data_IF_887855234540
#
_entry.id   IF_887855234540
#
_cell.length_a   1.000
_cell.length_b   1.000
_cell.length_c   1.000
_cell.angle_alpha   90.00
_cell.angle_beta   90.00
_cell.angle_gamma   90.00
#
_symmetry.space_group_name_H-M   'P 1'
#
loop_
_entity.id
_entity.type
_entity.pdbx_description
1 polymer ?
#
# COMPACT_ATOMS: atom_id res chain seq x y z
N UNK A 1 -41.29 -51.51 -7.63
CA UNK A 1 -42.26 -50.63 -7.61
C UNK A 1 -41.08 -49.69 -6.31
N UNK A 2 -40.76 -48.83 -6.92
CA UNK A 2 -40.20 -47.68 -7.19
C UNK A 2 -39.51 -46.99 -5.41
N UNK A 3 -38.30 -47.22 -4.93
CA UNK A 3 -37.90 -46.25 -4.37
C UNK A 3 -37.85 -45.04 -4.84
N UNK A 4 -38.13 -44.04 -4.04
CA UNK A 4 -38.19 -42.84 -3.71
C UNK A 4 -37.13 -42.07 -3.44
N UNK A 5 -36.27 -41.93 -3.74
CA UNK A 5 -35.17 -40.86 -3.31
C UNK A 5 -35.47 -39.26 -3.39
N UNK A 6 -35.44 -38.87 -2.55
CA UNK A 6 -35.30 -37.39 -2.16
C UNK A 6 -34.11 -37.01 -1.66
N UNK A 7 -32.84 -36.63 -3.17
CA UNK A 7 -31.97 -35.61 -3.23
C UNK A 7 -32.64 -34.00 -2.75
N UNK A 8 -32.48 -33.96 -1.42
CA UNK A 8 -32.49 -32.12 -0.97
C UNK A 8 -31.55 -31.73 -1.69
N UNK A 9 -31.53 -30.40 -2.64
CA UNK A 9 -30.37 -29.76 -3.18
C UNK A 9 -29.89 -28.76 -1.90
N UNK A 10 -28.37 -28.69 -1.76
CA UNK A 10 -28.14 -28.00 -1.18
C UNK A 10 -28.20 -26.41 -1.53
N UNK A 11 -28.43 -25.96 -0.14
CA UNK A 11 -28.85 -24.35 -0.60
C UNK A 11 -27.60 -23.82 -0.67
N UNK A 12 -27.00 -23.05 -1.28
CA UNK A 12 -25.44 -22.54 -1.46
C UNK A 12 -25.44 -21.20 -1.76
N UNK A 13 -26.93 -20.93 -2.73
CA UNK A 13 -26.49 -19.64 -3.55
C UNK A 13 -26.89 -18.51 -2.88
N UNK A 14 -27.50 -17.87 -1.28
CA UNK A 14 -27.87 -16.94 -1.26
C UNK A 14 -26.88 -16.06 -0.32
N UNK A 15 -25.50 -16.14 0.25
CA UNK A 15 -24.95 -15.27 0.95
C UNK A 15 -24.17 -14.57 0.04
N UNK A 16 -23.04 -15.78 -0.99
CA UNK A 16 -22.92 -15.31 -2.08
C UNK A 16 -23.31 -13.73 -2.88
N UNK A 17 -24.57 -14.00 -3.28
CA UNK A 17 -25.26 -13.03 -3.80
C UNK A 17 -25.37 -11.63 -2.80
N UNK A 18 -26.07 -11.72 -1.45
CA UNK A 18 -26.00 -10.83 -0.54
C UNK A 18 -24.59 -10.25 -0.44
N UNK A 19 -23.29 -11.16 -0.34
CA UNK A 19 -21.74 -10.58 -0.03
C UNK A 19 -21.31 -9.24 -1.82
N UNK A 20 -22.30 -9.41 -2.46
CA UNK A 20 -21.68 -8.88 -4.00
C UNK A 20 -22.60 -7.75 -3.94
N UNK A 21 -23.97 -7.77 -3.53
CA UNK A 21 -24.84 -6.57 -3.32
C UNK A 21 -24.41 -5.60 -2.64
N UNK A 22 -23.90 -5.74 -1.07
CA UNK A 22 -23.00 -4.97 -0.85
C UNK A 22 -21.74 -4.35 -0.82
N UNK A 23 -20.96 -5.15 -1.79
CA UNK A 23 -19.85 -4.66 -2.36
C UNK A 23 -20.13 -3.81 -3.57
N UNK A 24 -20.96 -4.05 -4.49
CA UNK A 24 -21.91 -3.06 -5.66
C UNK A 24 -22.41 -1.86 -4.79
N UNK A 25 -22.96 -2.21 -3.65
CA UNK A 25 -23.18 -0.18 -2.62
C UNK A 25 -22.69 0.27 -2.51
N UNK A 26 -21.29 -0.21 -2.01
CA UNK A 26 -20.05 0.12 -1.54
C UNK A 26 -19.54 0.74 -2.80
N UNK A 27 -18.80 0.38 -3.62
CA UNK A 27 -18.35 0.70 -4.68
C UNK A 27 -19.28 1.98 -5.41
N UNK A 28 -20.27 2.06 -5.62
CA UNK A 28 -21.41 3.44 -5.98
C UNK A 28 -21.30 4.40 -4.77
N UNK A 29 -21.22 4.15 -3.84
CA UNK A 29 -20.69 5.19 -2.76
C UNK A 29 -19.65 5.65 -2.52
N UNK A 30 -18.54 4.55 -2.71
CA UNK A 30 -17.09 5.31 -2.88
C UNK A 30 -17.20 6.10 -3.72
N UNK A 31 -17.57 5.95 -5.28
CA UNK A 31 -17.34 6.91 -6.83
C UNK A 31 -18.37 7.79 -6.20
N UNK A 32 -19.71 7.93 -5.71
CA UNK A 32 -20.05 9.24 -5.53
C UNK A 32 -19.50 10.29 -4.49
N UNK A 33 -18.57 9.53 -3.65
CA UNK A 33 -17.96 10.68 -2.73
C UNK A 33 -16.53 11.20 -3.35
N UNK A 34 -15.58 10.85 -4.21
CA UNK A 34 -14.67 10.70 -5.18
C UNK A 34 -15.37 11.83 -6.37
N UNK A 35 -16.86 12.30 -6.26
CA UNK A 35 -17.19 12.65 -7.24
C UNK A 35 -17.40 12.22 -8.67
N UNK A 36 -17.23 10.60 -8.84
CA UNK A 36 -17.44 10.23 -9.88
C UNK A 36 -18.77 9.75 -10.03
N UNK A 37 -19.69 8.75 -11.46
CA UNK A 37 -20.95 8.56 -11.66
C UNK A 37 -20.67 7.21 -11.02
N UNK A 38 -21.51 6.69 -10.09
CA UNK A 38 -21.77 5.53 -9.62
C UNK A 38 -21.74 4.00 -10.45
N UNK A 39 -22.07 4.52 -11.68
CA UNK A 39 -21.97 3.21 -13.00
C UNK A 39 -20.90 3.64 -13.73
N UNK A 40 -19.82 3.27 -13.71
CA UNK A 40 -18.80 3.87 -14.79
C UNK A 40 -18.87 3.78 -16.32
N UNK A 41 -20.22 3.68 -16.57
CA UNK A 41 -20.82 3.26 -17.95
C UNK A 41 -21.34 4.66 -18.07
N UNK A 42 -22.02 5.55 -16.88
CA UNK A 42 -22.27 6.90 -17.15
C UNK A 42 -21.56 7.58 -17.50
N UNK A 43 -22.21 8.58 -18.39
CA UNK A 43 -21.15 10.09 -18.64
C UNK A 43 -21.51 11.16 -17.53
N UNK A 44 -20.22 11.75 -17.43
CA UNK A 44 -19.87 12.28 -16.32
C UNK A 44 -20.69 13.87 -15.94
N UNK A 45 -21.52 13.86 -16.68
CA UNK A 45 -22.44 15.32 -16.92
C UNK A 45 -23.45 15.72 -16.02
N UNK A 46 -23.59 14.22 -14.48
CA UNK A 46 -24.40 14.27 -13.32
C UNK A 46 -24.04 14.44 -11.94
N UNK A 47 -22.62 14.56 -12.28
CA UNK A 47 -21.85 14.59 -10.75
C UNK A 47 -21.66 15.89 -10.44
N UNK A 48 -21.69 16.10 -9.38
CA UNK A 48 -21.46 17.55 -8.81
C UNK A 48 -19.85 17.90 -8.31
N UNK A 49 -19.20 18.35 -8.71
CA UNK A 49 -17.57 18.40 -8.13
C UNK A 49 -17.43 18.60 -6.96
N UNK A 50 -17.67 18.26 -6.11
CA UNK A 50 -16.99 18.33 -4.75
C UNK A 50 -15.47 19.01 -4.70
N UNK A 51 -15.38 20.13 -4.16
CA UNK A 51 -14.29 20.73 -4.11
C UNK A 51 -12.69 19.73 -3.93
N UNK A 52 -13.11 19.06 -3.02
CA UNK A 52 -12.18 18.16 -2.53
C UNK A 52 -12.39 16.93 -2.27
N UNK A 53 -12.44 15.86 -3.36
CA UNK A 53 -12.37 14.16 -2.73
C UNK A 53 -11.13 13.35 -1.87
N UNK A 54 -11.56 12.59 -1.76
CA UNK A 54 -10.73 11.94 -0.35
C UNK A 54 -9.61 11.48 -0.82
N UNK A 55 -8.53 11.20 -0.21
CA UNK A 55 -7.36 10.58 -0.30
C UNK A 55 -7.09 9.25 0.73
N UNK A 56 -6.85 8.33 -0.37
CA UNK A 56 -6.49 6.89 0.38
C UNK A 56 -5.46 6.89 1.17
N UNK A 57 -5.62 6.60 2.25
CA UNK A 57 -3.96 6.84 3.09
C UNK A 57 -3.72 5.49 3.55
N UNK A 58 -2.73 4.92 2.79
CA UNK A 58 -1.65 3.63 3.39
C UNK A 58 -1.17 3.85 5.05
N UNK A 59 -1.26 3.58 5.78
CA UNK A 59 -0.84 3.43 7.28
C UNK A 59 -0.93 2.43 7.94
N UNK A 60 -0.29 2.54 9.02
CA UNK A 60 -0.11 1.06 9.95
C UNK A 60 -0.99 1.62 10.69
N UNK A 61 -1.53 1.07 11.40
CA UNK A 61 -2.70 0.52 12.60
C UNK A 61 -2.33 1.18 13.81
N UNK A 62 -2.33 1.90 14.91
CA UNK A 62 -2.00 2.37 16.21
C UNK A 62 -2.15 1.95 17.03
N UNK A 63 -1.34 1.77 17.96
CA UNK A 63 -1.89 1.02 19.39
C UNK A 63 -3.17 1.07 19.78
N UNK A 64 -4.22 -0.09 19.81
CA UNK A 64 -5.33 0.11 20.16
C UNK A 64 -5.71 -1.74 21.10
N UNK A 65 -6.46 -1.20 22.14
CA UNK A 65 -6.75 -2.92 22.63
C UNK A 65 -7.73 -3.56 21.87
N UNK A 66 -8.68 -2.60 20.80
CA UNK A 66 -9.89 -3.33 20.18
C UNK A 66 -9.75 -2.94 18.62
N UNK A 67 -8.77 -2.51 18.11
CA UNK A 67 -8.26 -2.21 16.63
C UNK A 67 -9.56 -1.11 15.94
N UNK A 68 -9.49 -0.96 14.69
CA UNK A 68 -10.55 -0.02 14.27
C UNK A 68 -11.45 -1.12 13.01
N UNK A 69 -13.13 -1.45 13.31
CA UNK A 69 -13.65 -1.65 12.50
C UNK A 69 -13.60 -1.43 11.31
N UNK A 70 -13.27 -2.67 10.17
CA UNK A 70 -13.53 -2.41 8.94
C UNK A 70 -14.67 -1.61 8.60
N UNK A 71 -14.99 -0.94 7.46
CA UNK A 71 -15.79 0.31 6.90
C UNK A 71 -16.58 -0.95 5.73
N UNK A 72 -15.81 -1.74 5.23
CA UNK A 72 -16.59 -2.73 4.62
C UNK A 72 -17.83 -3.89 4.98
N UNK A 73 -19.17 -3.73 4.63
CA UNK A 73 -20.35 -4.16 5.96
C UNK A 73 -19.76 -5.79 5.40
N UNK A 74 -19.53 -6.39 4.78
CA UNK A 74 -19.03 -7.97 4.73
C UNK A 74 -18.11 -8.38 5.89
N UNK A 75 -17.02 -7.31 5.95
CA UNK A 75 -16.33 -7.91 6.86
C UNK A 75 -16.26 -7.46 8.41
N UNK A 76 -16.56 -8.70 8.83
CA UNK A 76 -16.58 -8.56 10.50
C UNK A 76 -15.40 -8.57 11.54
N UNK A 77 -14.10 -8.77 10.78
CA UNK A 77 -13.17 -8.28 11.51
C UNK A 77 -12.68 -7.27 11.91
N UNK A 78 -11.92 -6.74 13.24
CA UNK A 78 -11.61 -5.61 13.07
C UNK A 78 -10.09 -5.76 12.69
N UNK A 79 -9.63 -4.25 12.53
CA UNK A 79 -8.25 -3.69 11.61
C UNK A 79 -7.07 -4.08 13.17
N UNK A 80 -6.69 -4.71 13.41
CA UNK A 80 -6.10 -5.05 14.74
C UNK A 80 -4.24 -4.05 14.51
N UNK A 81 -3.80 -3.20 15.46
CA UNK A 81 -2.83 -2.75 15.71
C UNK A 81 -1.43 -3.29 14.87
N UNK A 82 -0.47 -2.38 14.30
CA UNK A 82 0.17 -2.77 14.09
C UNK A 82 -0.01 -3.20 12.30
N UNK A 83 -0.99 -3.41 11.54
CA UNK A 83 -1.66 -4.30 10.55
C UNK A 83 -2.05 -2.85 9.65
N UNK A 84 -1.64 -3.02 8.47
CA UNK A 84 -1.98 -2.15 7.40
C UNK A 84 -2.65 -1.82 7.07
N UNK A 85 -3.67 -0.91 6.90
CA UNK A 85 -5.28 -0.31 6.70
C UNK A 85 -4.89 0.73 5.31
N UNK A 86 -5.95 1.12 4.65
CA UNK A 86 -6.51 2.42 4.02
C UNK A 86 -7.60 2.85 5.09
N UNK A 87 -7.27 4.08 5.18
CA UNK A 87 -7.67 4.95 5.74
C UNK A 87 -7.84 5.93 4.44
N UNK A 88 -9.65 6.41 4.20
CA UNK A 88 -9.89 6.90 3.18
C UNK A 88 -10.52 8.61 4.62
N UNK A 89 -10.14 9.44 3.85
CA UNK A 89 -10.40 11.13 4.94
C UNK A 89 -10.29 11.91 3.57
N UNK A 90 -11.22 13.04 3.57
CA UNK A 90 -12.48 12.99 4.81
C UNK A 90 -13.17 11.33 3.99
N UNK A 91 -13.60 10.69 5.90
CA UNK A 91 -14.44 9.86 4.73
C UNK A 91 -15.64 10.17 5.00
N UNK A 92 -16.95 8.80 4.00
CA UNK A 92 -17.71 9.26 3.57
C UNK A 92 -18.97 9.44 4.90
N UNK A 93 -18.53 8.80 6.20
CA UNK A 93 -19.53 8.66 6.96
C UNK A 93 -19.08 9.81 8.38
N UNK A 94 -19.79 10.96 7.98
CA UNK A 94 -20.25 11.73 9.18
C UNK A 94 -20.46 11.47 10.99
N UNK A 95 -19.78 11.69 11.88
CA UNK A 95 -20.46 11.50 13.19
C UNK A 95 -20.35 12.64 13.74
N UNK A 96 -21.79 12.87 14.01
CA UNK A 96 -21.82 14.30 14.95
C UNK A 96 -21.25 15.40 13.86
N UNK A 97 -21.71 15.65 12.43
CA UNK A 97 -20.78 16.83 12.12
C UNK A 97 -18.94 16.69 11.65
N UNK A 98 -18.53 15.80 12.30
CA UNK A 98 -17.15 15.27 11.81
C UNK A 98 -16.85 14.34 10.77
N UNK A 99 -16.35 14.88 9.95
CA UNK A 99 -16.14 13.89 8.93
C UNK A 99 -14.68 13.07 9.32
N UNK A 100 -14.42 11.85 10.34
CA UNK A 100 -13.59 11.14 10.72
C UNK A 100 -13.25 10.00 9.27
N UNK A 101 -12.03 9.73 9.48
CA UNK A 101 -11.54 8.42 8.77
C UNK A 101 -12.44 7.25 8.61
N UNK A 102 -12.62 6.98 7.15
CA UNK A 102 -13.16 5.55 7.17
C UNK A 102 -12.00 4.41 6.69
N UNK A 103 -12.22 3.53 7.64
CA UNK A 103 -10.94 2.23 8.11
C UNK A 103 -11.20 1.49 6.93
N UNK A 104 -10.73 0.80 6.61
CA UNK A 104 -10.31 -0.55 5.77
C UNK A 104 -9.52 -1.76 5.79
N UNK A 105 -9.32 -2.69 5.56
CA UNK A 105 -8.51 -3.29 5.29
C UNK A 105 -8.11 -2.99 3.75
N UNK A 106 -6.54 -3.23 3.37
CA UNK A 106 -6.49 -3.31 2.49
C UNK A 106 -7.12 -4.10 1.16
N UNK A 107 -6.68 -5.69 1.31
CA UNK A 107 -7.89 -5.91 0.76
C UNK A 107 -9.25 -6.18 0.71
N UNK A 108 -9.90 -5.32 1.67
CA UNK A 108 -11.37 -5.15 1.77
C UNK A 108 -11.33 -3.93 0.67
N UNK A 109 -10.58 -3.04 0.94
CA UNK A 109 -10.70 -1.67 0.27
C UNK A 109 -11.03 -1.98 -1.49
N UNK A 110 -9.82 -2.78 -1.97
CA UNK A 110 -9.27 -3.29 -2.91
C UNK A 110 -10.94 -3.68 -3.42
N UNK A 111 -11.65 -4.42 -2.69
CA UNK A 111 -13.18 -4.87 -3.80
C UNK A 111 -13.88 -3.50 -3.94
N UNK A 112 -13.52 -2.62 -3.55
CA UNK A 112 -14.82 -1.53 -3.98
C UNK A 112 -14.21 -0.84 -4.38
N UNK A 113 -12.61 -0.45 -4.49
CA UNK A 113 -12.13 0.86 -5.04
C UNK A 113 -11.23 0.00 -6.46
N UNK A 114 -11.10 0.37 -7.99
CA UNK A 114 -11.11 0.09 -9.14
C UNK A 114 -9.77 0.90 -9.62
N UNK A 115 -8.18 0.10 -8.67
CA UNK A 115 -7.29 0.42 -9.14
C UNK A 115 -6.50 0.40 -10.21
N UNK A 116 -7.94 0.14 -11.56
CA UNK A 116 -7.27 -0.11 -12.84
C UNK A 116 -7.67 1.70 -13.56
N UNK A 117 -8.36 1.88 -13.07
CA UNK A 117 -8.93 3.92 -13.20
C UNK A 117 -7.66 4.13 -12.27
N UNK A 118 -7.47 5.44 -13.20
CA UNK A 118 -6.46 6.63 -12.33
C UNK A 118 -6.92 7.06 -11.20
N UNK A 119 -8.23 7.46 -11.29
CA UNK A 119 -8.73 8.46 -10.57
C UNK A 119 -8.76 7.90 -8.96
N UNK A 120 -8.85 6.46 -8.92
CA UNK A 120 -8.45 5.55 -7.46
C UNK A 120 -7.06 5.71 -7.18
N UNK A 121 -6.40 5.33 -8.16
CA UNK A 121 -4.70 5.39 -8.17
C UNK A 121 -4.27 6.30 -7.07
N UNK A 122 -4.35 7.71 -7.93
CA UNK A 122 -4.27 8.72 -7.73
C UNK A 122 -3.96 9.37 -6.45
N UNK A 123 -5.25 8.74 -5.98
CA UNK A 123 -5.30 9.21 -4.28
C UNK A 123 -4.90 8.14 -3.06
N UNK A 124 -4.56 7.27 -3.83
CA UNK A 124 -3.65 6.41 -2.52
C UNK A 124 -2.15 7.30 -2.61
N UNK A 125 -1.75 7.80 -1.11
CA UNK A 125 -0.94 8.28 -0.33
C UNK A 125 -0.08 7.03 0.69
N UNK A 126 1.08 6.61 0.70
CA UNK A 126 1.76 6.22 1.95
C UNK A 126 1.59 7.33 2.97
N UNK A 127 1.41 6.96 3.97
CA UNK A 127 1.97 7.82 5.55
C UNK A 127 3.19 7.68 5.47
N UNK A 128 3.93 8.76 5.26
CA UNK A 128 5.62 8.55 5.32
C UNK A 128 5.83 9.71 6.07
N UNK A 129 7.50 10.08 6.80
CA UNK A 129 8.19 11.40 7.54
C UNK A 129 7.19 12.42 6.73
N UNK A 130 7.27 12.12 5.34
CA UNK A 130 7.26 13.18 4.43
C UNK A 130 5.62 14.03 3.96
N UNK A 131 4.81 12.64 4.41
CA UNK A 131 3.52 13.43 4.28
C UNK A 131 2.37 13.01 5.04
N UNK A 132 3.07 12.39 6.52
CA UNK A 132 1.70 12.76 7.29
C UNK A 132 1.02 13.81 7.89
N UNK A 133 1.86 15.18 7.48
CA UNK A 133 0.80 16.37 7.57
C UNK A 133 -0.07 16.56 6.83
N UNK A 134 -0.04 15.86 6.39
CA UNK A 134 -1.36 16.15 5.07
C UNK A 134 -2.55 15.25 5.47
N UNK A 135 -2.13 14.30 5.98
CA UNK A 135 -2.85 13.25 6.91
C UNK A 135 -3.76 14.24 8.05
N UNK A 136 -3.22 14.79 8.46
CA UNK A 136 -3.82 15.55 9.58
C UNK A 136 -3.51 14.77 10.87
N UNK A 137 -2.52 14.20 11.23
CA UNK A 137 -1.91 13.65 12.46
C UNK A 137 -1.36 14.47 13.29
N UNK A 138 -1.78 14.07 14.56
CA UNK A 138 -1.10 14.65 15.77
C UNK A 138 0.14 14.72 15.76
N UNK A 139 1.38 15.22 15.70
CA UNK A 139 2.48 15.18 15.48
C UNK A 139 3.24 14.31 16.66
N UNK A 140 2.83 14.62 18.15
CA UNK A 140 3.11 13.90 18.76
C UNK A 140 2.98 12.18 18.84
N UNK A 141 1.67 11.65 18.00
CA UNK A 141 1.38 10.36 17.94
C UNK A 141 2.18 9.85 16.94
N UNK A 142 2.78 10.55 15.70
CA UNK A 142 3.97 10.30 14.76
C UNK A 142 5.31 10.11 15.39
N UNK A 143 5.86 10.97 16.22
CA UNK A 143 6.68 10.91 17.02
C UNK A 143 6.94 9.72 17.60
N UNK A 144 5.82 9.35 18.18
CA UNK A 144 5.60 7.42 18.93
C UNK A 144 6.28 6.50 17.83
N UNK A 145 6.12 7.02 16.60
CA UNK A 145 5.77 6.00 15.13
C UNK A 145 4.81 5.13 14.60
N UNK A 146 3.76 5.67 15.26
CA UNK A 146 2.52 5.53 14.75
C UNK A 146 1.96 5.75 13.57
N UNK A 147 1.25 5.14 12.94
CA UNK A 147 0.68 5.25 11.44
C UNK A 147 1.90 5.49 10.57
N UNK A 148 2.65 5.57 10.69
CA UNK A 148 4.31 5.94 10.03
C UNK A 148 4.71 4.45 8.84
N UNK A 149 4.58 4.12 7.75
CA UNK A 149 4.87 2.83 7.15
C UNK A 149 6.19 2.30 7.17
N UNK A 150 6.64 1.16 7.92
CA UNK A 150 7.97 1.04 7.65
C UNK A 150 8.89 0.88 6.28
N UNK A 151 9.96 1.53 6.19
CA UNK A 151 10.65 1.58 5.03
C UNK A 151 10.35 0.38 3.89
N UNK A 152 10.32 -0.94 4.01
CA UNK A 152 9.68 -1.66 2.72
C UNK A 152 8.56 -1.19 2.45
N UNK A 153 7.64 -1.05 3.36
CA UNK A 153 6.05 -0.79 2.80
C UNK A 153 5.74 0.34 1.99
N UNK A 154 6.93 1.61 2.64
CA UNK A 154 6.87 2.36 1.80
C UNK A 154 7.07 2.94 0.55
N UNK A 155 8.53 1.94 0.21
CA UNK A 155 9.29 1.71 -1.00
C UNK A 155 8.24 1.10 -2.14
N UNK A 156 7.92 -0.13 -1.72
CA UNK A 156 6.64 -0.91 -2.53
C UNK A 156 5.77 -0.38 -2.59
N UNK A 157 4.99 0.35 -2.09
CA UNK A 157 3.44 1.41 -2.27
C UNK A 157 3.86 2.50 -3.61
N UNK A 158 4.75 3.11 -3.42
CA UNK A 158 5.15 4.02 -4.25
C UNK A 158 5.88 3.49 -5.48
N UNK A 159 6.15 2.37 -5.32
CA UNK A 159 7.16 1.73 -6.63
C UNK A 159 5.74 0.95 -7.20
N UNK A 160 4.86 -0.11 -6.70
CA UNK A 160 3.43 -0.26 -7.11
C UNK A 160 2.55 0.71 -7.44
N UNK A 161 2.65 2.20 -7.36
CA UNK A 161 1.59 2.95 -7.54
C UNK A 161 2.27 3.44 -9.30
N UNK A 162 3.82 3.62 -9.18
CA UNK A 162 4.15 4.12 -10.41
C UNK A 162 4.04 3.32 -11.47
N UNK A 163 4.04 1.89 -11.39
CA UNK A 163 3.90 0.43 -12.12
C UNK A 163 2.79 0.37 -12.50
N UNK A 164 1.45 0.77 -11.56
CA UNK A 164 -0.32 0.31 -12.22
C UNK A 164 -0.21 2.01 -13.15
N UNK A 165 -0.19 2.88 -12.59
CA UNK A 165 0.15 4.16 -13.72
C UNK A 165 0.16 4.08 -14.82
N UNK A 166 1.59 3.66 -14.60
CA UNK A 166 2.77 3.55 -16.19
C UNK A 166 1.51 2.69 -16.89
N UNK A 167 0.84 1.28 -16.21
CA UNK A 167 0.34 0.52 -17.24
C UNK A 167 -1.10 0.77 -17.82
N UNK A 168 -1.62 1.84 -17.08
CA UNK A 168 -3.09 2.69 -16.97
C UNK A 168 -2.35 3.50 -18.68
N UNK A 169 -1.60 4.62 -17.99
CA UNK A 169 -0.98 5.41 -19.32
C UNK A 169 -0.56 4.86 -20.74
N UNK A 170 -0.70 3.55 -20.75
CA UNK A 170 -0.01 2.35 -21.86
C UNK A 170 -1.18 2.47 -22.30
N UNK A 171 -2.12 1.95 -21.46
CA UNK A 171 -3.40 1.60 -21.75
C UNK A 171 -4.20 2.20 -23.07
N UNK A 172 -4.34 3.37 -21.87
CA UNK A 172 -4.74 4.55 -22.66
C UNK A 172 -4.20 5.22 -23.77
N UNK A 173 -3.01 4.95 -24.38
CA UNK A 173 -2.30 5.82 -25.06
C UNK A 173 -2.12 7.03 -24.44
N UNK A 174 -1.82 7.33 -23.15
CA UNK A 174 -1.15 8.74 -22.94
C UNK A 174 0.20 8.82 -22.82
N UNK A 175 0.80 9.60 -23.77
CA UNK A 175 2.60 9.82 -23.50
C UNK A 175 2.93 10.80 -22.28
N UNK A 176 3.68 9.82 -21.49
CA UNK A 176 4.13 10.77 -20.32
C UNK A 176 5.23 11.18 -20.37
N UNK A 177 5.40 12.16 -20.49
CA UNK A 177 7.03 13.17 -20.48
C UNK A 177 7.18 12.69 -18.65
N UNK A 178 8.33 11.85 -18.79
CA UNK A 178 9.39 11.54 -17.06
C UNK A 178 10.15 12.82 -16.82
N UNK A 179 9.44 13.61 -16.47
CA UNK A 179 10.83 14.70 -15.82
C UNK A 179 11.77 14.30 -14.72
N UNK A 180 11.50 13.18 -14.15
CA UNK A 180 12.18 12.82 -13.03
C UNK A 180 13.79 12.69 -13.78
N UNK A 181 14.68 13.03 -12.64
CA UNK A 181 16.01 13.29 -13.40
C UNK A 181 16.13 11.75 -13.69
N UNK A 182 17.40 11.28 -14.26
CA UNK A 182 18.11 10.01 -14.32
C UNK A 182 18.53 9.77 -12.21
N UNK A 183 19.38 10.92 -11.71
CA UNK A 183 20.12 10.45 -10.92
C UNK A 183 18.73 10.12 -9.76
N UNK A 184 17.78 10.85 -9.47
CA UNK A 184 16.16 10.68 -8.98
C UNK A 184 16.05 9.26 -8.75
N UNK A 185 16.21 8.94 -10.21
CA UNK A 185 15.15 7.24 -10.53
C UNK A 185 16.44 6.25 -10.34
N UNK A 186 17.67 6.35 -9.98
CA UNK A 186 18.98 5.92 -10.11
C UNK A 186 18.80 5.53 -8.48
N UNK A 187 18.70 6.94 -7.55
CA UNK A 187 18.62 6.80 -6.42
C UNK A 187 17.11 5.85 -5.94
N UNK A 188 16.12 5.95 -6.65
CA UNK A 188 14.77 5.18 -6.13
C UNK A 188 14.80 3.81 -6.45
N UNK A 189 15.57 3.20 -7.84
CA UNK A 189 15.66 1.52 -7.78
C UNK A 189 16.40 1.01 -7.52
N UNK A 190 17.98 2.28 -7.90
CA UNK A 190 18.96 1.26 -7.76
C UNK A 190 19.94 1.20 -6.02
N UNK A 191 19.51 2.01 -5.45
CA UNK A 191 20.43 2.69 -4.22
C UNK A 191 20.49 1.06 -3.39
N UNK A 192 22.21 0.85 -2.50
CA UNK A 192 21.94 -0.63 -2.25
C UNK A 192 22.67 -1.37 -3.34
N UNK A 193 22.83 -1.13 -4.56
CA UNK A 193 23.39 -1.75 -5.77
C UNK A 193 24.83 -1.98 -5.26
N UNK A 194 25.05 -3.07 -5.91
CA UNK A 194 26.73 -3.01 -5.92
C UNK A 194 27.41 -2.49 -7.23
N UNK A 195 26.62 -2.01 -8.19
CA UNK A 195 26.29 -0.80 -9.16
C UNK A 195 25.93 0.63 -9.16
N UNK A 196 25.32 1.17 -7.92
CA UNK A 196 24.96 1.88 -7.65
C UNK A 196 26.42 3.15 -7.18
N UNK A 197 26.12 4.22 -7.88
CA UNK A 197 26.97 5.10 -7.87
C UNK A 197 26.21 6.46 -7.26
N UNK A 198 26.36 7.33 -6.10
CA UNK A 198 25.94 8.43 -5.65
C UNK A 198 26.22 9.47 -6.88
N UNK A 199 25.18 9.87 -7.06
CA UNK A 199 25.18 11.20 -7.72
C UNK A 199 24.54 12.49 -7.44
N UNK A 200 25.03 13.42 -7.60
CA UNK A 200 24.93 14.89 -6.81
C UNK A 200 23.20 15.43 -7.42
N UNK A 201 22.52 15.00 -6.32
CA UNK A 201 20.93 16.29 -6.71
C UNK A 201 20.53 17.24 -6.17
N UNK A 202 20.75 18.17 -7.16
CA UNK A 202 20.69 19.84 -6.98
C UNK A 202 19.32 20.02 -5.64
N UNK A 203 19.20 20.86 -4.57
CA UNK A 203 18.40 21.27 -3.66
C UNK A 203 17.50 20.14 -2.95
N UNK A 204 18.20 18.93 -3.04
CA UNK A 204 18.11 17.83 -2.32
C UNK A 204 17.84 17.57 -0.80
N UNK A 205 16.67 17.05 -0.84
CA UNK A 205 16.98 17.19 1.13
C UNK A 205 18.04 16.35 2.00
N UNK A 206 19.47 16.44 2.20
CA UNK A 206 20.13 15.91 2.47
C UNK A 206 19.84 14.82 3.72
N UNK A 207 18.84 14.85 4.44
CA UNK A 207 18.59 14.27 5.34
C UNK A 207 17.35 12.52 4.41
N UNK A 208 16.86 13.32 3.92
CA UNK A 208 16.58 12.43 2.46
C UNK A 208 16.99 11.58 1.76
N UNK A 209 18.07 12.50 1.21
CA UNK A 209 18.91 11.64 0.29
C UNK A 209 20.14 10.26 1.09
N UNK A 210 20.23 10.52 2.46
CA UNK A 210 21.23 9.73 2.90
C UNK A 210 20.10 8.27 3.34
N UNK A 211 18.54 8.91 3.82
CA UNK A 211 17.43 7.66 3.98
C UNK A 211 17.65 7.05 2.66
N UNK A 212 17.19 7.35 1.36
CA UNK A 212 17.06 6.45 0.09
C UNK A 212 18.33 6.06 -0.03
N UNK A 213 19.47 6.67 -0.08
CA UNK A 213 20.56 5.57 -0.02
C UNK A 213 21.20 4.66 0.84
N UNK A 214 20.13 4.90 2.08
CA UNK A 214 20.39 3.61 3.17
C UNK A 214 19.40 3.04 3.49
N UNK A 215 18.87 3.13 4.82
CA UNK A 215 17.32 2.69 5.20
C UNK A 215 16.62 2.46 4.07
N UNK A 216 16.13 2.89 2.91
CA UNK A 216 14.95 3.11 2.02
C UNK A 216 15.98 2.30 0.89
N UNK A 217 17.08 1.57 0.91
CA UNK A 217 17.69 1.11 -0.04
C UNK A 217 16.73 -0.12 -0.52
N UNK A 218 15.87 -0.29 -1.78
CA UNK A 218 15.48 -1.06 -2.29
C UNK A 218 16.62 -2.32 -2.62
N UNK A 219 17.57 -2.16 -3.06
CA UNK A 219 18.90 -3.67 -3.09
C UNK A 219 19.79 -3.65 -1.88
N UNK A 220 20.02 -4.89 -1.75
CA UNK A 220 21.00 -5.37 -0.92
C UNK A 220 23.04 -5.82 -1.46
N UNK A 221 23.46 -5.96 -1.47
CA UNK A 221 24.72 -6.38 -1.51
C UNK A 221 25.66 -6.79 -1.08
N UNK A 222 26.44 -7.58 -0.84
CA UNK A 222 27.98 -8.06 -0.62
C UNK A 222 28.96 -7.24 -0.87
N UNK A 223 28.62 -6.21 -1.93
CA UNK A 223 29.81 -5.83 -2.14
C UNK A 223 29.90 -5.38 -3.83
N UNK A 224 31.03 -4.35 -4.52
CA UNK A 224 31.30 -4.30 -5.39
C UNK A 224 31.22 -4.92 -6.70
N UNK A 225 31.51 -6.58 -6.23
CA UNK A 225 31.56 -7.51 -7.70
C UNK A 225 30.62 -8.61 -7.24
N UNK A 226 29.61 -8.42 -6.47
CA UNK A 226 28.19 -8.97 -6.35
C UNK A 226 27.28 -9.44 -7.39
N UNK A 227 27.42 -10.08 -7.68
CA UNK A 227 26.22 -10.89 -9.25
C UNK A 227 24.95 -10.83 -9.00
N UNK A 228 24.58 -11.59 -7.56
CA UNK A 228 23.56 -11.99 -7.10
C UNK A 228 22.65 -11.50 -5.96
N UNK A 229 22.31 -10.35 -6.19
CA UNK A 229 21.81 -9.30 -5.82
C UNK A 229 20.39 -9.18 -5.19
N UNK A 230 19.85 -9.05 -3.73
CA UNK A 230 18.52 -9.13 -3.37
C UNK A 230 17.67 -7.82 -3.63
N UNK A 231 16.67 -7.85 -4.00
CA UNK A 231 15.56 -6.64 -4.40
C UNK A 231 14.37 -6.56 -4.18
N UNK A 232 14.03 -5.39 -3.40
CA UNK A 232 12.80 -6.17 -2.80
C UNK A 232 11.40 -5.99 -3.73
N UNK A 233 11.94 -4.79 -4.78
CA UNK A 233 10.63 -4.96 -6.11
C UNK A 233 10.43 -6.45 -6.33
N UNK A 234 11.43 -6.87 -7.04
CA UNK A 234 11.63 -8.24 -7.87
C UNK A 234 10.77 -8.75 -7.18
N UNK A 235 10.92 -9.33 -5.30
CA UNK A 235 10.62 -10.59 -4.35
C UNK A 235 9.18 -10.36 -4.06
N UNK A 236 8.81 -8.90 -3.93
CA UNK A 236 7.17 -8.31 -3.44
C UNK A 236 6.21 -7.91 -4.53
N UNK A 237 6.77 -7.00 -5.52
CA UNK A 237 5.90 -6.51 -5.92
C UNK A 237 5.08 -7.33 -6.91
N UNK A 238 3.62 -7.14 -7.23
CA UNK A 238 3.06 -7.95 -7.15
C UNK A 238 2.52 -7.49 -9.04
N UNK A 239 2.86 -6.00 -9.26
CA UNK A 239 2.72 -5.72 -10.58
C UNK A 239 4.35 -6.13 -11.27
N UNK A 240 3.98 -6.40 -12.25
CA UNK A 240 4.69 -6.64 -13.47
C UNK A 240 4.56 -5.78 -14.56
N UNK A 241 5.97 -4.85 -14.77
CA UNK A 241 6.25 -3.77 -15.93
C UNK A 241 5.66 -4.14 -17.28
N UNK A 242 4.86 -3.86 -17.86
CA UNK A 242 5.13 -4.25 -19.31
C UNK A 242 3.80 -5.49 -19.50
N UNK A 243 3.27 -5.75 -18.64
CA UNK A 243 2.30 -6.82 -18.29
C UNK A 243 1.22 -6.04 -17.69
N UNK A 244 0.16 -5.78 -19.04
CA UNK A 244 -1.19 -5.54 -19.15
C UNK A 244 -2.20 -6.31 -18.14
N UNK A 245 -2.16 -7.34 -18.01
CA UNK A 245 -3.01 -8.47 -17.23
C UNK A 245 -2.59 -8.05 -15.53
N UNK A 246 -1.60 -7.57 -15.23
CA UNK A 246 -1.51 -7.07 -13.79
C UNK A 246 -2.33 -6.15 -13.56
N UNK A 247 -2.91 -5.40 -14.61
CA UNK A 247 -4.55 -4.58 -14.21
C UNK A 247 -5.60 -5.45 -13.63
N UNK A 248 -5.25 -6.66 -14.35
CA UNK A 248 -6.76 -7.34 -14.38
C UNK A 248 -6.89 -7.76 -12.57
N UNK A 249 -5.28 -8.41 -11.96
CA UNK A 249 -5.51 -8.59 -10.43
C UNK A 249 -5.65 -7.17 -9.18
N UNK A 250 -7.22 -7.11 -8.70
CA UNK A 250 -7.66 -6.29 -8.44
C UNK A 250 -7.17 -5.97 -6.51
N UNK A 251 -6.05 -7.08 -6.75
CA UNK A 251 -5.43 -7.44 -5.39
C UNK A 251 -4.26 -6.99 -5.08
N UNK A 252 -3.62 -6.76 -6.11
CA UNK A 252 -2.33 -7.03 -6.23
C UNK A 252 -1.61 -5.76 -5.08
N UNK A 253 -2.10 -4.92 -4.26
CA UNK A 253 -1.64 -4.09 -3.46
C UNK A 253 -1.47 -4.37 -1.46
N UNK A 254 -2.69 -5.42 -1.66
CA UNK A 254 -2.59 -6.20 -0.11
C UNK A 254 -1.44 -7.71 -0.38
N UNK A 255 -1.61 -8.15 -1.08
CA UNK A 255 -0.82 -9.19 -1.98
C UNK A 255 0.71 -9.03 -1.36
N UNK A 256 1.27 -7.39 -2.07
CA UNK A 256 2.62 -7.07 -2.14
C UNK A 256 2.81 -7.17 -0.76
N UNK A 257 2.26 -6.29 0.41
CA UNK A 257 1.84 -5.56 1.94
C UNK A 257 1.92 -6.95 2.57
N UNK A 258 1.25 -8.14 2.14
CA UNK A 258 1.16 -8.98 2.84
C UNK A 258 2.03 -9.95 2.97
N UNK A 259 3.01 -10.59 1.77
CA UNK A 259 4.08 -10.68 1.53
C UNK A 259 5.22 -10.15 2.39
N UNK A 260 5.03 -9.11 2.10
CA UNK A 260 6.48 -8.06 2.95
C UNK A 260 6.13 -8.54 4.49
N UNK A 261 5.23 -8.37 5.15
CA UNK A 261 5.04 -8.68 6.58
C UNK A 261 4.87 -9.78 6.51
N UNK A 262 4.42 -10.82 5.83
CA UNK A 262 4.92 -12.16 5.98
C UNK A 262 6.56 -12.53 6.31
N UNK A 263 7.45 -12.24 5.67
CA UNK A 263 8.74 -12.00 5.31
C UNK A 263 9.53 -11.25 6.28
N UNK A 264 9.02 -10.17 7.08
CA UNK A 264 9.23 -9.56 7.93
C UNK A 264 9.06 -10.15 9.22
N UNK A 265 8.13 -11.02 9.77
CA UNK A 265 7.66 -11.90 10.63
C UNK A 265 8.76 -12.96 10.53
N UNK A 266 8.84 -13.66 9.48
CA UNK A 266 9.87 -14.73 9.08
C UNK A 266 11.52 -14.22 9.87
N UNK A 267 11.57 -13.30 9.01
CA UNK A 267 13.43 -12.85 9.17
C UNK A 267 13.73 -12.17 10.74
N UNK A 268 12.66 -11.85 11.59
CA UNK A 268 12.76 -11.51 12.70
C UNK A 268 12.18 -11.76 14.05
N UNK A 269 11.04 -12.77 13.51
CA UNK A 269 10.51 -13.30 14.92
C UNK A 269 11.68 -14.61 15.40
N UNK A 270 11.87 -14.11 17.13
CA UNK A 270 12.59 -15.01 17.60
C UNK A 270 12.40 -16.51 18.10
N UNK A 271 10.76 -16.45 17.96
CA UNK A 271 10.06 -17.79 18.35
C UNK A 271 9.07 -18.08 17.17
N UNK A 272 10.01 -18.86 16.24
CA UNK A 272 9.31 -19.33 14.98
C UNK A 272 9.16 -21.29 15.16
N UNK A 273 7.90 -21.55 15.02
CA UNK A 273 7.72 -22.81 14.95
C UNK A 273 8.95 -23.12 14.07
N UNK A 274 9.10 -24.89 14.13
CA UNK A 274 9.73 -25.62 13.24
C UNK A 274 9.41 -25.46 11.96
N UNK A 275 8.04 -26.02 11.70
CA UNK A 275 7.80 -25.43 9.87
C UNK A 275 7.63 -24.07 9.82
N UNK A 276 7.81 -22.94 10.31
CA UNK A 276 8.53 -21.75 10.25
C UNK A 276 10.06 -21.52 10.14
N UNK A 277 10.67 -21.71 10.39
CA UNK A 277 12.23 -21.98 10.29
C UNK A 277 12.56 -22.39 9.09
N UNK A 278 12.18 -23.56 9.04
CA UNK A 278 12.48 -24.52 7.86
C UNK A 278 12.01 -23.40 6.32
N UNK A 279 10.79 -22.83 7.02
CA UNK A 279 10.41 -22.01 6.14
C UNK A 279 11.10 -20.84 5.77
N UNK A 280 11.59 -20.02 6.58
CA UNK A 280 12.73 -19.04 6.84
C UNK A 280 14.22 -19.67 6.21
N UNK A 281 14.38 -20.65 6.35
CA UNK A 281 15.70 -21.51 5.55
C UNK A 281 15.86 -21.88 4.13
N UNK A 282 14.38 -21.62 3.59
CA UNK A 282 14.28 -22.10 2.05
C UNK A 282 13.95 -20.83 1.27
N UNK A 283 13.30 -19.75 1.96
CA UNK A 283 12.82 -18.84 1.67
C UNK A 283 13.50 -17.44 1.44
N UNK A 284 14.30 -17.58 2.71
CA UNK A 284 15.65 -16.41 3.06
C UNK A 284 16.32 -16.72 3.10
N UNK A 285 17.21 -16.17 2.19
CA UNK A 285 19.27 -16.14 2.09
C UNK A 285 19.39 -15.50 2.75
N UNK A 286 21.16 -15.02 3.27
CA UNK A 286 21.18 -13.94 4.55
C UNK A 286 21.34 -12.66 4.32
N UNK A 287 21.14 -12.63 3.10
CA UNK A 287 21.07 -11.35 1.93
C UNK A 287 20.03 -10.50 2.39
N UNK A 288 18.79 -11.35 2.04
CA UNK A 288 17.31 -10.60 2.27
C UNK A 288 16.97 -10.74 3.92
N UNK A 289 17.57 -12.14 4.65
CA UNK A 289 17.25 -11.08 5.92
C UNK A 289 17.75 -9.89 6.51
N UNK A 290 19.08 -9.77 5.66
CA UNK A 290 19.67 -7.95 6.41
C UNK A 290 19.22 -7.43 5.49
N UNK A 291 18.64 -7.10 4.47
CA UNK A 291 17.60 -6.45 3.30
C UNK A 291 16.48 -6.20 4.17
N UNK A 292 15.78 -7.03 4.46
CA UNK A 292 14.42 -7.43 5.68
C UNK A 292 14.46 -6.63 6.89
N UNK A 293 15.80 -6.82 7.66
CA UNK A 293 15.58 -6.27 8.94
C UNK A 293 16.34 -4.83 8.62
N UNK A 294 16.33 -4.15 7.86
CA UNK A 294 17.09 -2.99 7.27
C UNK A 294 15.43 -2.08 7.50
N UNK A 295 14.72 -2.49 6.25
CA UNK A 295 13.59 -2.17 5.74
C UNK A 295 12.38 -2.18 6.67
N UNK A 296 12.21 -3.26 7.73
CA UNK A 296 11.52 -3.01 8.59
C UNK A 296 11.32 -2.09 9.44
N UNK A 297 12.33 -0.89 9.62
CA UNK A 297 12.09 0.56 10.48
C UNK A 297 11.78 1.28 9.74
N UNK A 298 11.04 1.75 11.05
CA UNK A 298 9.99 3.15 10.69
C UNK A 298 10.97 4.41 10.62
N UNK A 299 10.55 5.41 9.69
CA UNK A 299 11.74 5.91 8.96
C UNK A 299 11.16 6.86 9.51
N UNK A 300 11.77 7.69 11.11
CA UNK A 300 10.91 9.27 11.47
C UNK A 300 11.15 10.36 10.48
N UNK A 301 10.41 11.26 11.17
CA UNK A 301 10.69 12.60 10.61
C UNK A 301 12.32 13.27 10.85
N UNK A 302 12.84 13.84 9.88
CA UNK A 302 13.86 15.14 10.95
C UNK A 302 13.57 15.56 12.32
N UNK A 303 13.31 15.76 12.88
CA UNK A 303 12.97 16.36 14.06
C UNK A 303 14.14 17.71 14.55
N UNK A 304 14.73 17.21 14.33
CA UNK A 304 16.48 18.39 14.23
C UNK A 304 16.28 19.37 13.04
N UNK A 305 15.73 18.90 11.95
CA UNK A 305 15.72 20.18 10.89
C UNK A 305 14.64 20.06 10.61
N UNK A 306 13.36 20.39 11.58
CA UNK A 306 11.91 20.20 11.87
C UNK A 306 11.84 21.86 12.70
N UNK A 307 13.28 21.47 14.10
CA UNK A 307 13.34 22.95 14.67
C UNK A 307 14.84 24.01 13.96
N UNK A 308 14.87 23.28 12.96
CA UNK A 308 16.33 24.44 12.67
C UNK A 308 15.11 24.80 11.43
N UNK A 309 14.02 24.45 10.68
CA UNK A 309 13.13 25.29 9.89
C UNK A 309 12.45 26.27 10.16
N UNK A 310 11.37 25.97 11.72
CA UNK A 310 11.13 26.70 12.26
C UNK A 310 9.18 26.44 12.55
N UNK A 311 9.27 25.24 12.67
CA UNK A 311 7.99 25.00 13.30
C UNK A 311 8.10 26.00 15.27
#
# INVERSE_FOLDING_TARGET
MDSSSNEHPATVPSEAKEENEHIIQATKSLRRHMGLPEDPTENPSSATPSSVGPTFWLEVAPPSIRGAKCRLDVCTTNIMPGKYRIAVNPGCHSFRGHQSPDYYHVGCFEKIADFSQEDFVDRVQPVTRNTWQFRNLNASSVLDGNYLLDAGAERLTISWKQAVKKLINERDGVEIEDDTSEAVRDLLDNAGSSKFVPREIPDADAFELRLLSSTLAPNESDGSEDTEEWNLFYEFQMVVDGDQKSLDNRHNLDMTLYLWRDHVTLATSNNLSEELKERKEKELNPKAIRAIKRLMVTPMPDIQGAFRRGL
#
